data_IF_330404420364
#
_entry.id   IF_330404420364
#
_cell.length_a   1.000
_cell.length_b   1.000
_cell.length_c   1.000
_cell.angle_alpha   90.00
_cell.angle_beta   90.00
_cell.angle_gamma   90.00
#
_symmetry.space_group_name_H-M   'P 1'
#
loop_
_entity.id
_entity.type
_entity.pdbx_description
1 polymer ?
#
# COMPACT_ATOMS: atom_id res chain seq x y z
N UNK A 1 -37.97 -65.09 36.04
CA UNK A 1 -38.04 -63.46 36.55
C UNK A 1 -36.59 -62.76 36.35
N UNK A 2 -36.53 -62.19 35.37
CA UNK A 2 -35.32 -61.31 34.57
C UNK A 2 -34.65 -60.49 36.15
N UNK A 3 -33.52 -60.93 36.59
CA UNK A 3 -32.88 -60.01 37.52
C UNK A 3 -32.13 -59.06 36.88
N UNK A 4 -32.68 -58.06 36.49
CA UNK A 4 -32.07 -56.56 36.23
C UNK A 4 -31.07 -56.32 36.89
N UNK A 5 -29.94 -56.35 37.13
CA UNK A 5 -28.72 -55.62 37.78
C UNK A 5 -28.95 -54.42 37.33
N UNK A 6 -29.03 -53.99 38.70
CA UNK A 6 -29.52 -51.91 38.12
C UNK A 6 -27.67 -51.75 38.21
N UNK A 7 -26.94 -50.56 37.95
CA UNK A 7 -26.06 -50.20 38.20
C UNK A 7 -25.22 -49.81 39.36
N UNK A 8 -24.16 -49.83 39.70
CA UNK A 8 -24.07 -49.20 41.05
C UNK A 8 -23.83 -47.89 41.10
N UNK A 9 -23.60 -47.09 41.97
CA UNK A 9 -23.15 -45.42 42.17
C UNK A 9 -21.95 -45.25 42.31
N UNK A 10 -20.97 -46.35 42.42
CA UNK A 10 -19.48 -45.90 42.02
C UNK A 10 -19.10 -46.62 39.94
N UNK A 11 -20.39 -47.54 39.75
CA UNK A 11 -20.11 -47.90 38.32
C UNK A 11 -20.26 -46.92 37.22
N UNK A 12 -21.53 -46.05 38.07
CA UNK A 12 -22.03 -44.14 37.26
C UNK A 12 -20.64 -43.67 37.60
N UNK A 13 -20.34 -43.16 38.40
CA UNK A 13 -19.35 -42.12 38.80
C UNK A 13 -17.93 -42.44 38.37
N UNK A 14 -17.70 -43.78 37.67
CA UNK A 14 -16.57 -44.25 36.93
C UNK A 14 -16.65 -43.93 35.53
N UNK A 15 -17.90 -44.17 35.03
CA UNK A 15 -17.92 -43.68 33.62
C UNK A 15 -18.37 -42.14 33.74
N UNK A 16 -19.08 -41.16 34.80
CA UNK A 16 -19.13 -39.85 34.68
C UNK A 16 -17.54 -39.36 34.45
N UNK A 17 -16.45 -39.82 35.17
CA UNK A 17 -15.37 -39.55 35.16
C UNK A 17 -14.28 -39.70 34.00
N UNK A 18 -14.65 -40.67 33.50
CA UNK A 18 -13.98 -40.94 32.02
C UNK A 18 -14.24 -40.16 30.71
N UNK A 19 -15.94 -40.39 30.80
CA UNK A 19 -16.59 -39.47 29.83
C UNK A 19 -16.07 -38.04 30.21
N UNK A 20 -15.91 -37.18 31.48
CA UNK A 20 -14.82 -36.10 31.60
C UNK A 20 -13.63 -35.98 31.29
N UNK A 21 -12.65 -36.62 31.62
CA UNK A 21 -11.50 -36.81 30.82
C UNK A 21 -11.53 -36.76 29.42
N UNK A 22 -12.57 -38.09 28.64
CA UNK A 22 -12.86 -38.14 26.88
C UNK A 22 -12.80 -36.54 26.80
N UNK A 23 -13.49 -35.84 26.92
CA UNK A 23 -14.16 -34.41 26.71
C UNK A 23 -13.44 -33.49 26.58
N UNK A 24 -12.12 -33.45 28.30
CA UNK A 24 -11.87 -32.38 28.43
C UNK A 24 -10.31 -32.27 27.12
N UNK A 25 -9.74 -33.78 26.85
CA UNK A 25 -9.04 -33.81 25.51
C UNK A 25 -9.45 -33.56 23.93
N UNK A 26 -10.66 -34.22 23.75
CA UNK A 26 -11.33 -34.32 22.50
C UNK A 26 -11.94 -33.22 21.90
N UNK A 27 -12.42 -32.36 23.15
CA UNK A 27 -13.17 -30.87 22.98
C UNK A 27 -12.14 -29.74 22.16
N UNK A 28 -10.99 -29.49 22.48
CA UNK A 28 -10.29 -28.49 21.89
C UNK A 28 -9.56 -28.86 20.80
N UNK A 29 -9.43 -30.03 20.41
CA UNK A 29 -8.91 -30.54 19.16
C UNK A 29 -10.50 -29.81 18.03
N UNK A 30 -11.61 -30.74 18.29
CA UNK A 30 -12.92 -30.83 17.80
C UNK A 30 -13.19 -28.84 17.43
N UNK A 31 -13.03 -28.42 18.56
CA UNK A 31 -12.96 -26.83 18.57
C UNK A 31 -11.77 -25.89 17.62
N UNK A 32 -10.99 -26.79 17.52
CA UNK A 32 -9.96 -26.17 16.30
C UNK A 32 -10.20 -26.36 14.85
N UNK A 33 -10.54 -28.02 15.17
CA UNK A 33 -11.04 -28.27 13.22
C UNK A 33 -12.37 -27.55 12.72
N UNK A 34 -13.14 -27.28 13.80
CA UNK A 34 -14.60 -26.44 13.91
C UNK A 34 -14.41 -24.98 13.13
N UNK A 35 -13.18 -24.37 13.82
CA UNK A 35 -12.65 -22.80 13.83
C UNK A 35 -12.41 -22.88 12.13
N UNK A 36 -11.08 -24.22 11.87
CA UNK A 36 -10.68 -23.89 10.53
C UNK A 36 -11.75 -24.08 9.41
N UNK A 37 -12.45 -25.15 9.46
CA UNK A 37 -13.82 -25.16 9.01
C UNK A 37 -14.04 -24.25 8.18
N UNK A 38 -14.83 -23.23 9.30
CA UNK A 38 -15.58 -22.30 9.34
C UNK A 38 -14.93 -20.83 8.50
N UNK A 39 -13.31 -20.91 8.83
CA UNK A 39 -12.08 -19.83 8.21
C UNK A 39 -12.33 -20.43 6.54
N UNK A 40 -12.27 -21.59 6.33
CA UNK A 40 -12.44 -22.20 4.73
C UNK A 40 -13.46 -22.09 4.03
N UNK A 41 -15.09 -22.13 4.60
CA UNK A 41 -15.67 -22.02 4.28
C UNK A 41 -16.06 -20.11 4.11
N UNK A 42 -15.46 -19.19 5.14
CA UNK A 42 -15.44 -18.48 4.67
C UNK A 42 -14.72 -17.25 3.50
N UNK A 43 -13.07 -17.92 3.72
CA UNK A 43 -12.50 -17.67 2.51
C UNK A 43 -12.99 -18.28 0.78
N UNK A 44 -13.87 -19.01 1.14
CA UNK A 44 -14.22 -19.24 -0.08
C UNK A 44 -15.32 -18.45 -0.68
N UNK A 45 -16.19 -18.05 0.43
CA UNK A 45 -16.79 -17.10 0.33
C UNK A 45 -16.72 -15.74 -0.24
N UNK A 46 -15.68 -15.10 0.12
CA UNK A 46 -15.23 -13.95 0.09
C UNK A 46 -14.44 -14.32 -1.62
N UNK A 47 -13.83 -15.01 -2.19
CA UNK A 47 -13.11 -15.27 -3.58
C UNK A 47 -14.38 -15.68 -4.30
N UNK A 48 -15.48 -15.94 -3.81
CA UNK A 48 -16.69 -15.60 -4.57
C UNK A 48 -17.21 -14.21 -4.82
N UNK A 49 -17.29 -13.06 -3.86
CA UNK A 49 -17.24 -12.11 -3.63
C UNK A 49 -16.21 -11.43 -5.17
N UNK A 50 -15.24 -11.88 -5.03
CA UNK A 50 -14.11 -11.15 -5.71
C UNK A 50 -14.51 -11.31 -7.44
N UNK A 51 -14.66 -12.71 -7.30
CA UNK A 51 -15.34 -13.72 -8.95
C UNK A 51 -16.88 -12.61 -9.47
N UNK A 52 -17.55 -12.57 -8.45
CA UNK A 52 -18.80 -11.55 -8.92
C UNK A 52 -18.95 -10.12 -9.46
N UNK A 53 -17.60 -9.62 -7.87
CA UNK A 53 -17.05 -8.27 -8.77
C UNK A 53 -16.94 -7.99 -9.95
N UNK A 54 -15.88 -8.79 -10.36
CA UNK A 54 -15.69 -8.65 -12.04
C UNK A 54 -16.65 -9.03 -12.84
N UNK A 55 -17.13 -9.99 -12.73
CA UNK A 55 -18.34 -10.22 -13.53
C UNK A 55 -19.36 -8.79 -13.65
N UNK A 56 -19.96 -8.50 -12.59
CA UNK A 56 -20.40 -7.02 -12.69
C UNK A 56 -20.03 -6.16 -13.34
N UNK A 57 -18.71 -6.20 -13.30
CA UNK A 57 -17.92 -5.10 -14.10
C UNK A 57 -18.21 -5.22 -15.44
N UNK A 58 -17.66 -6.24 -16.07
CA UNK A 58 -18.11 -6.34 -17.64
C UNK A 58 -19.62 -6.80 -17.47
N UNK A 59 -20.49 -6.85 -16.98
CA UNK A 59 -22.52 -6.91 -17.27
C UNK A 59 -22.32 -5.25 -17.38
N UNK A 60 -22.08 -4.62 -16.32
CA UNK A 60 -22.67 -2.88 -16.28
C UNK A 60 -21.33 -1.90 -17.73
N UNK A 61 -20.28 -2.38 -18.06
CA UNK A 61 -19.91 -2.32 -18.86
C UNK A 61 -20.15 -2.07 -20.42
N UNK A 62 -21.35 -2.55 -20.57
CA UNK A 62 -22.37 -3.07 -21.78
C UNK A 62 -23.41 -1.99 -21.59
N UNK A 63 -23.51 -1.70 -20.31
CA UNK A 63 -24.77 -0.32 -20.00
C UNK A 63 -24.19 0.88 -20.03
N UNK A 64 -23.13 1.14 -20.42
CA UNK A 64 -22.21 2.52 -20.49
C UNK A 64 -21.88 3.41 -19.12
N UNK A 65 -21.93 2.56 -17.80
CA UNK A 65 -21.60 3.16 -16.59
C UNK A 65 -20.78 1.94 -16.01
N UNK A 66 -19.54 1.70 -16.35
CA UNK A 66 -18.59 0.26 -15.15
C UNK A 66 -18.77 1.04 -13.84
N UNK A 67 -19.45 0.55 -12.95
CA UNK A 67 -19.04 0.59 -11.17
C UNK A 67 -17.90 0.07 -10.81
N UNK A 68 -16.67 0.83 -10.63
CA UNK A 68 -15.47 0.55 -10.06
C UNK A 68 -15.49 0.15 -8.63
N UNK A 69 -16.76 0.89 -7.69
CA UNK A 69 -16.54 0.56 -6.25
C UNK A 69 -17.78 -0.45 -6.27
N UNK A 70 -17.69 -1.74 -5.52
CA UNK A 70 -18.80 -2.80 -5.06
C UNK A 70 -18.79 -2.32 -3.60
N UNK A 71 -20.08 -1.88 -3.37
CA UNK A 71 -20.93 -1.56 -1.45
C UNK A 71 -21.29 -2.73 -1.21
N UNK A 72 -21.37 -3.34 -0.32
CA UNK A 72 -22.45 -4.38 0.19
C UNK A 72 -23.58 -3.67 0.83
N UNK A 73 -23.77 -2.31 1.45
CA UNK A 73 -24.28 -1.60 1.95
C UNK A 73 -25.09 -0.39 0.53
N UNK A 74 -24.68 -0.32 -0.43
CA UNK A 74 -25.70 0.88 -1.09
C UNK A 74 -26.06 0.17 -2.33
N UNK A 75 -26.41 0.45 -3.15
CA UNK A 75 -27.18 -0.13 -4.29
C UNK A 75 -25.83 -0.64 -5.71
N UNK A 76 -24.93 -0.97 -5.22
CA UNK A 76 -23.73 -1.36 -5.82
C UNK A 76 -23.71 -2.82 -5.42
N UNK A 77 -24.62 -3.33 -4.54
CA UNK A 77 -24.32 -4.59 -3.67
C UNK A 77 -24.47 -5.65 -5.00
N UNK A 78 -24.13 -6.71 -4.85
CA UNK A 78 -23.77 -7.74 -5.87
C UNK A 78 -25.20 -8.88 -5.29
N UNK A 79 -25.64 -9.09 -6.22
CA UNK A 79 -26.55 -10.56 -6.10
C UNK A 79 -25.95 -11.95 -5.74
N UNK A 80 -25.51 -11.97 -4.28
CA UNK A 80 -24.87 -13.40 -3.50
C UNK A 80 -26.39 -14.25 -2.94
N UNK A 81 -26.31 -15.25 -2.92
CA UNK A 81 -27.01 -15.91 -1.93
C UNK A 81 -26.19 -15.85 -1.31
N UNK A 82 -26.44 -16.47 0.30
CA UNK A 82 -25.24 -16.85 1.60
C UNK A 82 -26.01 -15.99 2.83
N UNK A 83 -24.57 -16.10 3.22
CA UNK A 83 -24.41 -15.49 4.74
C UNK A 83 -24.59 -13.46 4.23
N UNK A 84 -25.20 -12.92 5.24
CA UNK A 84 -24.54 -11.47 5.52
C UNK A 84 -23.31 -10.88 5.68
N UNK A 85 -22.56 -11.13 4.25
CA UNK A 85 -21.47 -10.67 4.12
C UNK A 85 -21.38 -8.78 4.17
N UNK A 86 -20.32 -8.66 4.47
CA UNK A 86 -19.97 -6.75 4.58
C UNK A 86 -18.62 -7.03 3.82
N UNK A 87 -18.74 -6.27 2.82
CA UNK A 87 -17.59 -6.19 1.49
C UNK A 87 -17.73 -4.59 1.02
N UNK A 88 -16.35 -4.43 0.51
CA UNK A 88 -15.72 -3.24 -0.73
C UNK A 88 -14.93 -3.55 -1.27
N UNK A 89 -15.38 -3.78 -2.67
CA UNK A 89 -14.39 -4.29 -3.37
C UNK A 89 -14.29 -2.82 -4.88
N UNK A 90 -12.91 -2.93 -5.17
CA UNK A 90 -12.55 -2.18 -5.84
C UNK A 90 -11.98 -2.46 -7.04
N UNK A 91 -12.55 -2.31 -8.24
CA UNK A 91 -11.77 -2.32 -9.51
C UNK A 91 -11.26 -1.34 -10.31
N UNK A 92 -10.09 -1.79 -11.32
CA UNK A 92 -9.76 -0.88 -11.79
C UNK A 92 -10.51 -0.37 -13.76
N UNK A 93 -9.81 0.01 -14.62
CA UNK A 93 -10.54 0.76 -15.52
C UNK A 93 -10.77 -0.53 -16.48
N UNK A 94 -10.02 -1.87 -16.36
CA UNK A 94 -10.07 -2.81 -17.06
C UNK A 94 -11.32 -3.89 -16.37
N UNK A 95 -11.84 -3.90 -15.14
CA UNK A 95 -13.06 -4.59 -14.58
C UNK A 95 -11.99 -5.87 -13.65
N UNK A 96 -10.05 -5.79 -13.12
CA UNK A 96 -10.11 -6.21 -12.36
C UNK A 96 -9.84 -5.86 -11.05
N UNK A 97 -10.30 -6.39 -10.30
CA UNK A 97 -10.12 -5.92 -8.51
C UNK A 97 -8.55 -5.70 -8.10
N UNK A 98 -8.51 -4.83 -7.58
CA UNK A 98 -7.11 -4.25 -7.31
C UNK A 98 -7.18 -4.25 -5.65
N UNK A 99 -8.54 -3.42 -4.87
CA UNK A 99 -8.08 -4.40 -3.44
C UNK A 99 -10.26 -4.53 -3.21
N UNK A 100 -9.91 -5.21 -1.95
CA UNK A 100 -10.82 -5.71 -1.90
C UNK A 100 -11.06 -6.34 -0.14
N UNK A 101 -12.36 -6.00 0.97
CA UNK A 101 -12.06 -6.46 1.83
C UNK A 101 -13.37 -6.82 2.18
N UNK A 102 -14.05 -8.18 2.90
CA UNK A 102 -14.68 -8.71 3.22
C UNK A 102 -14.97 -9.56 4.34
N UNK A 103 -15.83 -9.06 5.06
CA UNK A 103 -16.09 -10.06 6.36
C UNK A 103 -17.49 -10.52 6.34
N UNK A 104 -17.38 -11.40 7.18
CA UNK A 104 -18.59 -12.31 8.13
C UNK A 104 -19.09 -11.87 9.86
N UNK A 105 -18.26 -10.50 9.70
CA UNK A 105 -18.76 -10.15 11.20
C UNK A 105 -17.24 -10.90 12.29
N UNK A 106 -17.13 -11.77 11.96
CA UNK A 106 -15.57 -12.41 13.02
C UNK A 106 -14.61 -12.29 12.40
N UNK A 107 -14.61 -12.95 10.73
CA UNK A 107 -13.34 -12.42 10.15
C UNK A 107 -13.23 -11.34 8.88
N UNK A 108 -12.04 -11.05 8.76
CA UNK A 108 -11.78 -10.17 7.59
C UNK A 108 -11.08 -10.78 6.47
N UNK A 109 -11.33 -10.87 5.28
CA UNK A 109 -10.29 -11.62 4.60
C UNK A 109 -10.26 -10.02 3.14
N UNK A 110 -8.53 -9.69 3.04
CA UNK A 110 -8.27 -8.25 2.49
C UNK A 110 -7.51 -8.75 1.42
N UNK A 111 -7.31 -8.07 0.37
CA UNK A 111 -7.01 -8.45 -0.76
C UNK A 111 -6.53 -7.17 -1.11
N UNK A 112 -5.38 -7.20 -1.15
CA UNK A 112 -4.55 -5.46 -0.99
C UNK A 112 -3.46 -5.77 -2.15
N UNK A 113 -3.02 -4.06 -3.14
CA UNK A 113 -1.81 -4.58 -4.13
C UNK A 113 -1.25 -5.42 -3.90
N UNK A 114 -0.54 -6.42 -5.42
CA UNK A 114 0.03 -7.32 -5.53
C UNK A 114 -0.26 -8.53 -5.30
N UNK A 115 -1.04 -9.10 -4.54
CA UNK A 115 -1.54 -10.41 -4.09
C UNK A 115 -2.91 -10.53 -4.94
N UNK A 116 -2.77 -11.77 -5.66
CA UNK A 116 -3.77 -12.63 -6.01
C UNK A 116 -4.82 -13.27 -5.64
N UNK A 117 -6.38 -13.06 -5.57
CA UNK A 117 -6.90 -13.98 -4.92
C UNK A 117 -7.28 -15.55 -4.91
N UNK A 118 -6.42 -15.58 -5.58
CA UNK A 118 -5.15 -17.56 -5.03
C UNK A 118 -4.58 -17.16 -4.07
N UNK A 119 -4.01 -16.68 -3.98
CA UNK A 119 -2.84 -16.60 -2.82
C UNK A 119 -3.54 -16.28 -1.46
N UNK A 120 -4.60 -15.99 -1.21
CA UNK A 120 -5.53 -15.61 0.03
C UNK A 120 -5.64 -17.26 0.09
N UNK A 121 -5.34 -17.48 1.60
CA UNK A 121 -5.30 -18.28 2.48
C UNK A 121 -6.24 -18.21 4.02
N UNK A 122 -5.95 -19.42 4.89
CA UNK A 122 -7.24 -19.26 6.20
C UNK A 122 -6.08 -18.27 7.17
N UNK A 123 -4.71 -18.02 7.12
CA UNK A 123 -3.96 -17.45 7.68
C UNK A 123 -3.61 -15.82 7.42
N UNK A 124 -4.32 -15.85 6.40
CA UNK A 124 -4.42 -14.27 5.63
C UNK A 124 -5.88 -13.51 6.70
N UNK A 125 -6.57 -14.35 7.24
CA UNK A 125 -7.51 -13.74 7.91
C UNK A 125 -7.57 -13.40 9.29
N UNK A 126 -7.82 -11.92 9.29
CA UNK A 126 -7.90 -11.43 10.42
C UNK A 126 -8.99 -11.26 11.12
N UNK A 127 -9.40 -11.42 12.63
CA UNK A 127 -10.71 -11.15 13.23
C UNK A 127 -11.09 -9.99 13.44
N UNK A 128 -12.43 -9.49 12.91
CA UNK A 128 -12.81 -8.43 13.17
C UNK A 128 -14.12 -7.82 12.16
N UNK A 129 -14.92 -7.23 11.93
CA UNK A 129 -15.85 -6.59 11.08
C UNK A 129 -15.62 -5.46 10.17
N UNK A 130 -16.41 -5.20 9.12
CA UNK A 130 -16.29 -4.06 9.10
C UNK A 130 -17.27 -2.75 8.94
N UNK A 131 -17.78 -2.97 10.33
CA UNK A 131 -18.74 -2.06 11.01
C UNK A 131 -18.41 -0.76 11.04
N UNK A 132 -18.79 0.35 10.34
CA UNK A 132 -18.47 1.55 9.79
C UNK A 132 -17.12 2.01 9.17
N UNK A 133 -16.75 0.79 8.45
CA UNK A 133 -15.68 0.82 7.18
C UNK A 133 -16.76 1.41 6.23
N UNK A 134 -16.44 2.59 5.71
CA UNK A 134 -16.36 3.36 4.51
C UNK A 134 -15.89 2.93 3.41
N UNK A 135 -16.70 2.20 2.64
CA UNK A 135 -16.29 1.69 0.85
C UNK A 135 -16.20 3.03 0.47
N UNK A 136 -14.96 3.51 -0.16
CA UNK A 136 -15.09 4.64 -0.68
C UNK A 136 -13.77 4.39 -1.70
N UNK A 137 -13.66 4.23 -2.74
CA UNK A 137 -12.93 4.58 -3.95
C UNK A 137 -11.69 5.68 -3.63
N UNK A 138 -11.46 5.86 -2.28
CA UNK A 138 -10.43 6.73 -2.01
C UNK A 138 -9.04 5.69 -2.54
N UNK A 139 -9.20 5.27 -3.75
CA UNK A 139 -8.30 5.14 -4.47
C UNK A 139 -7.47 6.24 -3.91
N UNK A 140 -6.35 5.73 -3.09
CA UNK A 140 -5.23 6.65 -3.85
C UNK A 140 -5.40 6.80 -5.54
N UNK A 141 -5.60 7.80 -6.07
CA UNK A 141 -5.87 8.08 -6.91
C UNK A 141 -4.25 7.30 -7.53
N UNK A 142 -4.11 6.29 -8.13
CA UNK A 142 -2.75 5.64 -8.36
C UNK A 142 -2.92 6.53 -10.10
N UNK A 143 -1.75 7.49 -10.30
CA UNK A 143 -1.79 8.56 -10.95
C UNK A 143 -2.02 7.67 -12.49
N UNK A 144 -3.10 8.05 -13.18
CA UNK A 144 -3.08 7.19 -14.50
C UNK A 144 -1.65 7.41 -15.24
N UNK A 145 -1.28 6.02 -15.53
CA UNK A 145 0.29 5.78 -16.05
C UNK A 145 0.32 6.57 -17.38
N UNK A 146 1.62 7.52 -17.32
CA UNK A 146 1.81 8.20 -18.53
C UNK A 146 2.99 7.20 -19.15
N UNK A 147 2.40 7.23 -20.52
CA UNK A 147 3.35 6.10 -21.75
C UNK A 147 4.48 7.20 -22.62
N UNK A 148 5.39 7.00 -22.37
CA UNK A 148 6.45 7.93 -23.42
C UNK A 148 7.37 7.33 -24.31
N UNK A 149 7.47 7.89 -25.09
CA UNK A 149 8.47 7.35 -26.26
C UNK A 149 10.39 8.06 -25.94
N UNK A 150 11.16 7.34 -26.65
CA UNK A 150 12.49 8.49 -26.45
C UNK A 150 12.34 7.60 -28.12
N UNK A 151 13.06 8.76 -29.16
CA UNK A 151 13.40 8.49 -30.07
C UNK A 151 14.98 8.47 -30.34
N UNK A 152 15.40 8.21 -29.47
CA UNK A 152 17.14 8.25 -29.31
C UNK A 152 18.20 9.56 -28.68
N UNK A 153 17.12 10.76 -29.09
CA UNK A 153 17.62 11.98 -28.54
C UNK A 153 16.89 12.14 -26.85
N UNK A 154 15.68 12.55 -26.97
CA UNK A 154 14.79 12.66 -26.23
C UNK A 154 13.32 12.12 -25.76
N UNK A 155 12.87 12.56 -24.77
CA UNK A 155 11.88 11.38 -24.31
C UNK A 155 10.47 12.62 -24.46
N UNK A 156 9.70 11.95 -25.48
CA UNK A 156 8.48 12.74 -25.75
C UNK A 156 7.15 11.98 -25.24
N UNK A 157 6.13 13.13 -24.77
CA UNK A 157 4.91 12.69 -24.15
C UNK A 157 4.91 13.31 -22.37
N UNK A 158 6.74 13.38 -22.19
CA UNK A 158 6.33 14.48 -21.29
C UNK A 158 6.19 16.11 -20.88
N UNK A 159 5.39 16.72 -19.56
CA UNK A 159 4.74 17.66 -19.82
C UNK A 159 6.32 18.87 -19.71
N UNK A 160 6.12 20.03 -20.04
CA UNK A 160 7.08 20.58 -20.49
C UNK A 160 6.53 22.17 -19.16
N UNK A 161 7.79 22.91 -18.50
CA UNK A 161 7.12 24.11 -17.91
C UNK A 161 8.05 25.13 -18.75
N UNK A 162 7.37 25.59 -18.87
CA UNK A 162 7.98 27.22 -19.84
C UNK A 162 8.93 27.28 -21.03
N UNK A 163 8.37 25.79 -21.99
CA UNK A 163 8.57 25.17 -23.46
C UNK A 163 9.71 24.57 -22.82
N UNK A 164 10.24 24.12 -21.63
CA UNK A 164 11.43 23.56 -21.21
C UNK A 164 11.08 21.91 -20.64
N UNK A 165 11.91 21.44 -20.58
CA UNK A 165 11.87 20.07 -20.02
C UNK A 165 12.06 20.18 -18.49
N UNK A 166 10.98 19.76 -17.67
CA UNK A 166 11.32 19.69 -16.44
C UNK A 166 12.14 18.52 -15.58
N UNK A 167 12.47 17.48 -16.52
CA UNK A 167 12.38 16.26 -15.80
C UNK A 167 13.48 15.83 -17.17
N UNK A 168 14.37 14.84 -16.63
CA UNK A 168 15.37 14.13 -17.65
C UNK A 168 15.59 12.51 -17.30
N UNK A 169 15.09 12.02 -18.41
CA UNK A 169 14.90 10.91 -18.18
C UNK A 169 16.15 9.84 -18.97
N UNK A 170 16.58 8.65 -17.81
CA UNK A 170 17.45 7.67 -18.68
C UNK A 170 17.66 6.41 -18.47
N UNK A 171 17.79 6.08 -19.34
CA UNK A 171 17.67 4.44 -19.21
C UNK A 171 19.13 3.95 -19.05
N UNK A 172 19.17 2.52 -17.78
CA UNK A 172 20.06 2.23 -17.38
C UNK A 172 20.62 3.01 -16.47
N UNK A 173 21.01 2.98 -15.04
CA UNK A 173 21.81 3.45 -14.23
C UNK A 173 22.93 4.31 -14.70
N UNK A 174 23.31 5.20 -13.94
CA UNK A 174 24.28 5.89 -13.92
C UNK A 174 25.30 6.08 -12.45
N UNK A 175 26.40 5.54 -12.67
CA UNK A 175 27.40 5.84 -11.37
C UNK A 175 27.34 7.46 -11.12
N UNK A 176 27.26 7.39 -9.29
CA UNK A 176 27.49 8.28 -8.87
C UNK A 176 28.62 9.22 -9.00
N UNK A 177 28.98 9.85 -9.50
CA UNK A 177 30.30 10.59 -8.81
C UNK A 177 30.36 11.37 -7.74
N UNK A 178 31.10 11.46 -6.96
CA UNK A 178 31.03 12.20 -5.43
C UNK A 178 30.87 13.91 -5.78
N UNK A 179 30.76 14.43 -6.93
CA UNK A 179 30.77 15.88 -7.11
C UNK A 179 29.38 16.19 -7.08
N UNK A 180 29.05 17.28 -6.10
CA UNK A 180 27.78 17.92 -5.91
C UNK A 180 26.85 18.60 -6.44
N UNK A 181 27.30 18.61 -8.11
CA UNK A 181 27.24 19.14 -9.60
C UNK A 181 26.76 18.32 -9.99
N UNK A 182 26.93 16.80 -10.14
CA UNK A 182 26.95 15.98 -11.14
C UNK A 182 25.73 15.48 -11.09
N UNK A 183 24.98 15.22 -12.14
CA UNK A 183 23.54 14.52 -12.05
C UNK A 183 24.27 13.03 -12.28
N UNK A 184 23.80 12.29 -11.13
CA UNK A 184 24.35 11.09 -10.96
C UNK A 184 23.48 10.00 -10.58
N UNK A 185 22.74 9.09 -11.23
CA UNK A 185 22.21 7.78 -10.44
C UNK A 185 23.32 6.63 -10.13
N UNK A 186 22.96 5.58 -9.01
CA UNK A 186 23.18 4.42 -8.99
C UNK A 186 23.04 3.60 -10.40
N UNK A 187 24.07 2.68 -10.44
CA UNK A 187 24.34 1.40 -11.14
C UNK A 187 23.12 0.49 -10.95
N UNK A 188 22.19 0.39 -11.76
CA UNK A 188 21.27 -0.37 -11.59
C UNK A 188 20.69 -1.50 -12.57
N UNK A 189 20.68 -2.82 -11.98
CA UNK A 189 20.83 -4.01 -12.48
C UNK A 189 19.46 -4.45 -13.56
N UNK A 190 18.64 -3.35 -13.42
CA UNK A 190 17.44 -3.37 -14.00
C UNK A 190 16.76 -3.05 -14.98
N UNK A 191 16.10 -3.48 -15.86
CA UNK A 191 15.42 -2.79 -17.32
C UNK A 191 14.92 -1.85 -17.32
N UNK A 192 14.96 -0.34 -16.97
CA UNK A 192 13.87 0.53 -16.52
C UNK A 192 14.78 2.12 -16.70
N UNK A 193 13.85 2.65 -16.22
CA UNK A 193 14.46 4.11 -16.68
C UNK A 193 14.60 4.91 -15.14
N UNK A 194 15.77 6.07 -15.01
CA UNK A 194 15.58 6.52 -14.05
C UNK A 194 14.97 8.13 -14.27
N UNK A 195 14.55 8.99 -13.12
CA UNK A 195 14.26 10.37 -13.29
C UNK A 195 14.68 11.15 -12.41
N UNK A 196 14.70 12.90 -13.01
CA UNK A 196 15.54 13.72 -12.22
C UNK A 196 15.00 15.11 -12.80
N UNK A 197 15.10 16.03 -11.77
CA UNK A 197 14.28 17.12 -11.68
C UNK A 197 15.52 18.23 -12.51
N UNK A 198 15.31 18.99 -13.58
CA UNK A 198 16.41 19.54 -14.62
C UNK A 198 16.94 20.65 -14.10
N UNK A 199 15.79 21.82 -13.74
CA UNK A 199 16.50 23.16 -12.65
C UNK A 199 15.92 22.79 -11.48
N UNK A 200 16.89 22.93 -10.65
CA UNK A 200 17.15 22.68 -9.44
C UNK A 200 17.30 23.97 -8.57
N UNK A 201 17.05 25.22 -9.15
CA UNK A 201 17.90 26.57 -8.85
C UNK A 201 16.17 27.65 -8.60
N UNK A 202 15.73 27.42 -9.67
CA UNK A 202 14.50 27.52 -9.76
C UNK A 202 13.23 27.59 -8.32
N UNK A 203 12.93 28.51 -8.21
CA UNK A 203 12.12 28.77 -6.57
C UNK A 203 10.07 28.52 -7.36
N UNK A 204 10.17 28.33 -8.47
CA UNK A 204 8.79 28.15 -8.74
C UNK A 204 8.33 26.51 -8.64
N UNK A 205 7.01 26.30 -8.70
CA UNK A 205 6.47 25.58 -8.40
C UNK A 205 6.63 24.25 -9.72
N UNK A 206 6.80 23.20 -9.03
CA UNK A 206 6.59 22.13 -10.41
C UNK A 206 5.50 21.22 -9.88
N UNK A 207 4.80 21.45 -10.94
CA UNK A 207 3.55 20.80 -11.31
C UNK A 207 3.64 19.96 -12.84
N UNK A 208 4.90 19.44 -13.01
CA UNK A 208 4.67 18.59 -14.45
C UNK A 208 4.41 17.22 -14.19
N UNK A 209 3.43 17.02 -15.20
CA UNK A 209 4.15 15.38 -15.16
C UNK A 209 4.76 14.33 -15.51
N UNK A 210 5.64 13.22 -15.16
CA UNK A 210 6.29 11.90 -15.19
C UNK A 210 5.95 11.49 -15.92
N UNK A 211 6.34 11.02 -16.94
CA UNK A 211 6.37 9.51 -17.63
C UNK A 211 6.34 8.63 -16.47
N UNK A 212 5.36 7.35 -16.66
CA UNK A 212 5.42 5.83 -15.98
C UNK A 212 6.30 5.24 -16.33
N UNK A 213 6.08 4.91 -17.64
CA UNK A 213 6.73 4.14 -18.79
C UNK A 213 7.47 4.76 -20.07
N UNK A 214 8.32 4.55 -20.59
CA UNK A 214 9.77 4.68 -21.84
C UNK A 214 9.56 3.85 -22.56
N UNK A 215 9.41 3.69 -23.87
CA UNK A 215 9.37 2.56 -24.28
C UNK A 215 9.23 1.34 -24.28
N UNK A 216 7.36 0.84 -23.28
CA UNK A 216 6.98 -0.15 -22.70
C UNK A 216 8.05 -0.21 -21.51
N UNK A 217 8.99 0.23 -21.07
CA UNK A 217 10.46 0.04 -19.71
C UNK A 217 9.45 1.00 -18.33
N UNK A 218 9.43 1.03 -17.18
CA UNK A 218 8.82 1.68 -16.46
C UNK A 218 10.14 2.62 -15.64
N UNK A 219 9.61 3.40 -14.92
CA UNK A 219 10.60 4.27 -14.25
C UNK A 219 10.45 3.18 -12.78
N UNK A 220 11.88 3.40 -12.60
CA UNK A 220 12.39 2.22 -11.13
C UNK A 220 13.27 2.96 -10.65
N UNK A 221 13.41 4.43 -10.50
CA UNK A 221 14.47 5.08 -9.81
C UNK A 221 14.46 6.13 -10.16
N UNK A 222 14.09 6.70 -8.75
CA UNK A 222 13.33 8.27 -8.47
C UNK A 222 14.98 9.18 -7.78
N UNK A 223 15.68 7.77 -7.43
CA UNK A 223 16.65 8.75 -6.47
C UNK A 223 17.16 10.52 -6.62
N UNK A 224 17.10 10.74 -5.84
CA UNK A 224 17.89 12.33 -5.80
C UNK A 224 17.08 13.46 -6.74
N UNK A 225 15.93 12.35 -7.11
CA UNK A 225 14.97 13.54 -8.28
C UNK A 225 14.53 15.13 -7.48
N UNK A 226 13.97 15.29 -6.58
CA UNK A 226 14.51 16.59 -5.57
C UNK A 226 15.32 16.93 -5.34
N UNK A 227 16.72 16.29 -4.92
CA UNK A 227 17.83 17.13 -4.13
C UNK A 227 18.25 18.51 -4.63
N UNK A 228 18.41 18.95 -3.52
CA UNK A 228 18.55 20.31 -3.58
C UNK A 228 17.60 21.23 -4.10
N UNK A 229 16.60 20.68 -4.42
CA UNK A 229 15.43 21.79 -5.30
C UNK A 229 15.22 23.15 -4.53
N UNK A 230 15.31 24.27 -4.96
CA UNK A 230 14.82 25.39 -4.53
C UNK A 230 13.21 25.75 -4.60
N UNK A 231 12.58 24.89 -5.34
CA UNK A 231 11.28 25.09 -5.26
C UNK A 231 10.63 24.63 -4.07
N UNK A 232 9.66 25.84 -3.45
CA UNK A 232 8.87 25.22 -2.10
C UNK A 232 7.56 24.37 -2.16
N UNK A 233 6.99 24.06 -3.36
CA UNK A 233 5.73 23.22 -4.05
C UNK A 233 6.30 22.58 -5.09
N UNK A 234 5.63 21.17 -4.79
CA UNK A 234 6.30 20.22 -5.50
C UNK A 234 4.20 19.09 -5.99
N UNK A 235 4.20 19.77 -6.84
CA UNK A 235 2.95 18.76 -7.47
C UNK A 235 3.34 17.33 -7.40
N UNK A 236 3.21 16.49 -6.42
CA UNK A 236 3.32 14.68 -6.81
C UNK A 236 2.64 14.15 -7.37
N UNK A 237 1.64 14.70 -7.47
CA UNK A 237 0.04 13.74 -7.64
C UNK A 237 0.17 12.95 -8.88
N UNK A 238 0.86 13.52 -9.96
CA UNK A 238 0.85 12.54 -10.63
C UNK A 238 2.22 11.28 -11.24
N UNK A 239 2.54 11.05 -10.13
CA UNK A 239 3.63 10.43 -9.44
C UNK A 239 2.73 8.85 -9.40
N UNK A 240 3.17 8.03 -10.43
CA UNK A 240 3.22 6.63 -9.97
C UNK A 240 3.98 5.84 -10.32
N UNK A 241 4.18 5.70 -8.41
CA UNK A 241 5.71 4.79 -8.10
C UNK A 241 5.37 3.44 -8.27
N UNK A 242 4.29 2.78 -8.20
CA UNK A 242 4.37 1.57 -8.12
C UNK A 242 5.66 0.21 -8.79
N UNK A 243 6.07 0.61 -9.70
CA UNK A 243 7.40 0.12 -10.26
C UNK A 243 8.87 1.06 -9.95
N UNK A 244 8.71 1.57 -9.41
CA UNK A 244 10.16 2.34 -8.06
C UNK A 244 10.75 1.51 -7.08
N UNK A 245 11.66 1.10 -7.22
CA UNK A 245 12.89 0.09 -6.72
C UNK A 245 13.75 0.97 -5.53
N UNK A 246 13.82 2.49 -5.59
CA UNK A 246 15.14 3.22 -5.80
C UNK A 246 14.07 4.79 -5.46
N UNK A 247 14.51 5.75 -4.39
CA UNK A 247 13.94 6.96 -3.64
C UNK A 247 15.09 7.46 -2.56
N UNK A 248 15.98 6.94 -3.16
CA UNK A 248 17.37 7.43 -2.34
C UNK A 248 17.47 8.60 -2.60
N UNK A 249 17.58 9.68 -1.50
CA UNK A 249 18.18 11.07 -1.06
C UNK A 249 16.91 12.01 -2.28
N UNK A 250 15.68 11.38 -2.54
CA UNK A 250 14.54 12.23 -3.46
C UNK A 250 14.55 13.28 -3.13
N UNK A 251 13.92 13.66 -1.94
CA UNK A 251 13.91 15.34 -1.23
C UNK A 251 14.87 15.87 -0.74
N UNK A 252 16.44 15.20 -0.54
CA UNK A 252 17.55 15.40 0.48
C UNK A 252 17.72 17.29 0.05
N UNK A 253 18.12 17.65 1.04
CA UNK A 253 17.71 19.42 1.16
C UNK A 253 17.51 20.13 0.34
N UNK A 254 16.02 19.41 0.01
CA UNK A 254 14.55 20.24 -0.69
C UNK A 254 14.39 21.60 0.10
N UNK A 255 13.59 22.55 -0.42
CA UNK A 255 13.36 23.97 0.01
C UNK A 255 11.54 23.62 0.28
N UNK A 256 10.86 22.64 0.47
CA UNK A 256 9.78 22.40 0.13
C UNK A 256 9.22 22.20 1.74
N UNK A 257 7.92 22.55 1.63
CA UNK A 257 7.80 22.94 3.07
C UNK A 257 6.69 21.72 3.71
N UNK A 258 5.95 21.54 2.78
CA UNK A 258 5.48 20.21 2.54
C UNK A 258 5.32 19.48 1.64
N UNK A 259 5.27 18.09 1.81
CA UNK A 259 5.25 17.40 1.05
C UNK A 259 4.07 16.33 0.54
N UNK A 260 3.25 16.46 -0.24
CA UNK A 260 2.15 15.42 -0.23
C UNK A 260 2.54 14.07 -0.95
N UNK A 261 2.34 13.26 -0.26
CA UNK A 261 2.87 11.71 -0.74
C UNK A 261 2.00 10.68 -0.73
N UNK A 262 0.50 11.25 -0.94
CA UNK A 262 -0.38 10.36 -0.55
C UNK A 262 -1.18 9.33 -1.98
N UNK A 263 0.02 9.73 -3.04
CA UNK A 263 0.30 8.65 -4.16
C UNK A 263 0.59 7.62 -4.08
N UNK A 264 1.64 7.79 -3.64
CA UNK A 264 2.64 7.31 -3.49
C UNK A 264 2.73 5.78 -2.90
N UNK A 265 3.02 4.64 -3.64
CA UNK A 265 3.00 3.38 -3.45
C UNK A 265 4.60 3.11 -3.79
N UNK A 266 5.28 2.66 -2.32
CA UNK A 266 6.26 1.81 -1.93
C UNK A 266 6.29 0.46 -1.72
N UNK A 267 5.50 0.03 -2.16
CA UNK A 267 5.32 -1.65 -1.99
C UNK A 267 6.93 -1.86 -2.53
N UNK A 268 7.09 -1.70 -3.55
CA UNK A 268 8.49 -2.16 -4.67
C UNK A 268 10.09 -1.59 -3.96
N UNK A 269 9.77 -0.11 -3.13
CA UNK A 269 10.77 0.21 -2.85
C UNK A 269 11.83 -0.31 -2.06
N UNK A 270 13.06 -0.66 -2.10
CA UNK A 270 13.90 -1.39 -1.25
C UNK A 270 15.14 -0.41 -0.91
N UNK A 271 15.59 1.15 -1.65
CA UNK A 271 15.99 1.88 -1.21
C UNK A 271 15.27 3.18 -0.59
N UNK A 272 15.50 3.59 0.65
CA UNK A 272 14.90 5.37 0.47
C UNK A 272 15.79 6.07 1.70
N UNK A 273 17.49 5.41 1.43
CA UNK A 273 18.43 5.80 1.97
C UNK A 273 18.28 7.84 2.37
N UNK A 274 18.49 8.72 3.17
CA UNK A 274 18.40 9.85 3.12
C UNK A 274 17.65 10.44 2.28
N UNK A 275 16.25 10.02 2.37
CA UNK A 275 15.01 10.57 1.45
C UNK A 275 14.56 12.12 1.87
N UNK A 276 14.53 12.49 3.10
CA UNK A 276 14.33 13.42 3.51
C UNK A 276 16.01 14.19 4.47
N UNK A 277 16.57 13.64 4.06
CA UNK A 277 18.11 14.28 4.89
C UNK A 277 18.14 15.94 4.72
N UNK A 278 18.28 16.26 5.62
CA UNK A 278 18.35 17.64 5.64
C UNK A 278 17.58 18.78 4.75
N UNK A 279 16.02 18.47 5.09
CA UNK A 279 15.30 18.85 4.64
C UNK A 279 14.92 20.31 5.53
N UNK A 280 15.08 20.91 5.78
CA UNK A 280 15.58 21.94 6.87
C UNK A 280 13.94 22.82 7.48
N UNK A 281 13.38 22.76 5.92
CA UNK A 281 12.05 23.63 5.78
C UNK A 281 10.88 22.33 6.07
N UNK A 282 11.01 21.24 5.77
CA UNK A 282 10.25 20.67 5.72
C UNK A 282 9.19 20.23 7.19
N UNK A 283 7.94 20.72 7.39
CA UNK A 283 7.09 20.73 8.35
C UNK A 283 5.78 19.26 8.51
N UNK A 284 5.32 18.95 7.42
CA UNK A 284 4.49 18.08 7.22
C UNK A 284 4.52 17.21 5.95
N UNK A 285 5.02 16.07 6.12
CA UNK A 285 4.41 15.19 5.37
C UNK A 285 3.12 14.36 5.09
N UNK A 286 2.51 14.52 4.17
CA UNK A 286 1.10 13.45 3.72
C UNK A 286 1.85 12.10 3.43
N UNK A 287 0.98 11.53 3.91
CA UNK A 287 0.80 9.98 3.19
C UNK A 287 -0.26 8.76 3.34
N UNK A 288 -0.43 8.03 2.44
CA UNK A 288 -1.55 7.15 2.51
C UNK A 288 -0.79 5.71 3.03
N UNK A 289 -2.18 4.83 3.38
CA UNK A 289 -1.63 3.54 3.79
C UNK A 289 -0.18 2.73 2.97
N UNK A 290 -0.60 3.20 1.42
CA UNK A 290 0.50 2.36 0.23
C UNK A 290 1.89 3.27 0.56
N UNK A 291 1.75 4.01 1.64
CA UNK A 291 3.69 4.20 1.80
C UNK A 291 3.68 3.23 2.94
N UNK A 292 4.70 2.24 2.50
CA UNK A 292 5.49 1.13 3.27
C UNK A 292 6.68 1.13 3.07
N UNK A 293 7.12 0.57 4.67
CA UNK A 293 8.49 0.53 4.69
C UNK A 293 8.93 -1.17 4.31
N UNK A 294 7.93 -1.92 4.62
CA UNK A 294 8.19 -3.64 4.76
C UNK A 294 9.43 -4.05 3.79
N UNK A 295 9.70 -3.40 2.53
CA UNK A 295 10.48 -3.81 1.64
C UNK A 295 12.11 -3.03 1.86
N UNK A 296 12.08 -2.35 2.35
CA UNK A 296 12.84 -1.21 2.67
C UNK A 296 14.16 -2.02 3.30
N UNK A 297 15.39 -2.27 2.80
CA UNK A 297 16.70 -2.94 3.20
C UNK A 297 17.44 -1.75 3.68
N UNK A 298 17.63 -0.64 3.12
CA UNK A 298 18.54 0.18 3.46
C UNK A 298 17.59 1.82 3.69
N UNK A 299 16.98 2.48 4.21
CA UNK A 299 16.18 3.58 5.11
C UNK A 299 17.01 4.31 5.86
N UNK A 300 18.53 4.48 6.41
CA UNK A 300 19.39 4.92 7.03
C UNK A 300 18.90 6.60 7.11
N UNK A 301 19.35 7.31 7.83
CA UNK A 301 19.28 9.04 7.73
C UNK A 301 17.56 9.11 7.10
N UNK A 302 17.39 8.64 7.02
CA UNK A 302 16.31 9.11 6.25
C UNK A 302 15.75 10.32 6.48
N UNK A 303 15.88 10.92 7.29
CA UNK A 303 15.10 12.25 8.67
C UNK A 303 16.43 12.66 9.34
N UNK A 304 17.12 12.50 9.01
CA UNK A 304 18.40 13.35 9.59
C UNK A 304 18.66 15.06 9.36
N UNK A 305 18.47 15.85 10.24
CA UNK A 305 18.31 16.76 10.02
C UNK A 305 17.41 18.02 9.30
N UNK A 306 16.04 17.08 9.73
CA UNK A 306 15.12 17.66 9.34
C UNK A 306 14.14 17.83 10.63
N UNK A 307 14.55 19.30 11.20
CA UNK A 307 14.69 19.49 12.49
C UNK A 307 13.04 20.26 12.55
N UNK A 308 11.85 20.51 11.56
CA UNK A 308 10.96 21.05 11.55
C UNK A 308 10.10 20.32 11.39
N UNK A 309 9.97 19.01 11.16
CA UNK A 309 9.14 18.21 10.66
C UNK A 309 8.31 17.73 11.92
N UNK A 310 6.48 17.80 12.01
CA UNK A 310 6.03 17.27 13.13
C UNK A 310 4.85 16.24 12.11
N UNK A 311 4.68 14.90 12.76
CA UNK A 311 3.50 14.14 12.55
C UNK A 311 2.23 14.65 12.85
N UNK A 312 1.46 13.87 11.99
CA UNK A 312 -0.48 14.44 12.34
C UNK A 312 -0.49 14.19 13.34
N UNK A 313 -0.28 13.17 14.64
CA UNK A 313 -0.85 13.63 15.76
C UNK A 313 0.38 14.50 16.92
N UNK A 314 0.99 14.92 16.28
CA UNK A 314 1.89 15.78 16.96
C UNK A 314 2.97 15.18 17.67
N UNK A 315 3.92 14.26 16.74
CA UNK A 315 5.46 13.49 17.25
C UNK A 315 6.18 14.26 16.41
N UNK A 316 6.74 15.22 17.53
CA UNK A 316 8.02 16.15 17.28
C UNK A 316 9.29 15.51 16.63
N UNK A 317 9.98 15.96 15.47
CA UNK A 317 11.20 15.47 15.26
C UNK A 317 12.39 15.00 16.56
N UNK A 318 12.84 13.72 16.68
CA UNK A 318 13.77 13.41 17.49
C UNK A 318 15.03 12.75 16.62
N UNK A 319 16.21 13.47 17.07
CA UNK A 319 17.70 13.44 16.33
C UNK A 319 18.15 12.35 16.86
N UNK A 320 17.53 11.40 17.17
CA UNK A 320 17.66 10.08 17.56
C UNK A 320 17.03 8.78 16.82
N UNK A 321 15.62 9.14 16.01
CA UNK A 321 14.69 8.39 15.57
C UNK A 321 14.41 8.90 14.07
N UNK A 322 15.78 8.71 13.05
CA UNK A 322 15.91 9.19 11.90
C UNK A 322 16.20 8.41 10.86
N UNK A 323 15.51 7.38 11.37
CA UNK A 323 15.41 6.17 9.98
C UNK A 323 13.60 5.56 9.64
N UNK A 324 14.35 5.16 8.77
CA UNK A 324 12.78 4.40 7.92
C UNK A 324 11.51 4.05 9.21
N UNK A 325 11.90 3.72 10.37
CA UNK A 325 11.03 3.48 11.46
C UNK A 325 9.74 4.76 11.73
N UNK A 326 10.58 5.50 12.01
CA UNK A 326 9.56 6.75 11.98
C UNK A 326 8.48 7.52 10.46
N UNK A 327 8.76 6.46 9.33
CA UNK A 327 8.19 6.57 8.39
C UNK A 327 6.93 6.36 7.83
N UNK A 328 6.32 6.42 8.99
CA UNK A 328 4.58 5.64 9.37
C UNK A 328 3.59 6.66 9.62
N UNK A 329 2.66 6.83 9.57
CA UNK A 329 1.42 7.69 10.07
C UNK A 329 1.61 8.14 11.67
N UNK A 330 1.17 8.93 11.91
CA UNK A 330 1.44 9.57 13.04
C UNK A 330 0.43 9.00 14.17
N UNK A 331 0.18 7.90 15.13
CA UNK A 331 -0.50 7.77 16.08
C UNK A 331 -0.49 8.31 17.19
N UNK A 332 0.11 9.12 17.35
CA UNK A 332 0.59 9.90 19.06
C UNK A 332 1.20 8.81 19.50
N UNK A 333 1.18 8.68 20.83
CA UNK A 333 2.53 7.94 21.63
C UNK A 333 2.29 6.58 21.58
N UNK A 334 1.10 6.10 20.78
CA UNK A 334 0.63 4.76 20.71
C UNK A 334 1.66 4.45 19.59
N UNK A 335 2.04 4.92 18.61
CA UNK A 335 2.52 4.47 17.43
C UNK A 335 3.04 5.93 16.75
N UNK A 336 4.33 6.31 17.50
CA UNK A 336 4.67 7.83 16.73
C UNK A 336 5.84 7.78 15.59
N UNK A 337 5.03 8.52 14.75
CA UNK A 337 5.62 8.74 12.99
C UNK A 337 5.75 10.09 12.81
N UNK A 338 6.36 10.45 11.47
CA UNK A 338 6.58 11.69 11.30
C UNK A 338 5.25 11.93 10.19
N UNK A 339 4.44 11.11 9.86
CA UNK A 339 3.67 11.22 8.53
C UNK A 339 2.36 11.68 9.33
N UNK A 340 1.25 12.70 7.93
CA UNK A 340 -0.14 12.90 8.62
C UNK A 340 -0.58 11.79 7.30
N UNK A 341 -1.73 11.20 8.19
CA UNK A 341 -2.85 10.80 7.39
C UNK A 341 -3.64 11.82 6.15
N UNK A 342 -3.68 11.19 4.83
CA UNK A 342 -4.65 11.79 4.09
C UNK A 342 -5.53 10.56 3.31
#
# INVERSE_FOLDING_TARGET
MNNRKGFTLVELLAVIAILAILVIIALPNVINMYNKAQKEIFLTEAKKVHSEAEKRFISNSISAKPTKVINSEDNTKLDMTGEKLQYCVILDNKGKVTSMKVSNGKWIASLDNGKTVDDLSIDDLEEGSLDGYKCSSKTVSTPEAIYCTFDGNMVQGAEYVNGQYTYKYKQHGYIIQNNPGALAWTNMDTDGWGVMLTNRISTEAVNSKVCTYINNKPIVDMSYMFYRSSATTLDLSSFDTRNVTNMAAMFSSSQATTLDLSSFDTSNVINMENMFYHCSNLRTIYASDSFVTNNVTNGSNMFNSSSKLVGGAGTIYDSTKTDKTYARIDDGSSNPGYFTKK
#
